data_IF_204069639606
#
_entry.id   IF_204069639606
#
_cell.length_a   1.000
_cell.length_b   1.000
_cell.length_c   1.000
_cell.angle_alpha   90.00
_cell.angle_beta   90.00
_cell.angle_gamma   90.00
#
_symmetry.space_group_name_H-M   'P 1'
#
loop_
_entity.id
_entity.type
_entity.pdbx_description
1 polymer ?
#
# COMPACT_ATOMS: atom_id res chain seq x y z
N UNK A 1 -27.48 -25.75 -7.12
CA UNK A 1 -27.67 -24.57 -8.10
C UNK A 1 -27.77 -23.21 -7.62
N UNK A 2 -27.52 -23.16 -6.03
CA UNK A 2 -27.48 -21.66 -5.20
C UNK A 2 -25.83 -21.34 -5.05
N UNK A 3 -24.85 -22.28 -5.43
CA UNK A 3 -23.91 -21.97 -4.61
C UNK A 3 -22.97 -21.23 -6.09
N UNK A 4 -23.42 -20.95 -7.05
CA UNK A 4 -22.54 -20.05 -8.43
C UNK A 4 -23.01 -18.72 -8.14
N UNK A 5 -24.00 -17.99 -7.23
CA UNK A 5 -24.64 -16.89 -7.26
C UNK A 5 -23.69 -16.14 -6.08
N UNK A 6 -23.13 -17.07 -5.18
CA UNK A 6 -22.26 -16.19 -4.20
C UNK A 6 -20.63 -16.32 -4.64
N UNK A 7 -20.39 -16.79 -5.62
CA UNK A 7 -19.06 -17.18 -6.36
C UNK A 7 -18.93 -16.01 -8.02
N UNK A 8 -19.54 -15.23 -8.22
CA UNK A 8 -20.14 -14.67 -9.49
C UNK A 8 -19.94 -13.34 -8.96
N UNK A 9 -20.45 -12.70 -7.56
CA UNK A 9 -20.44 -11.89 -6.62
C UNK A 9 -18.56 -11.47 -6.28
N UNK A 10 -18.25 -12.51 -5.86
CA UNK A 10 -16.49 -12.00 -5.41
C UNK A 10 -15.42 -12.27 -6.90
N UNK A 11 -16.13 -11.67 -7.53
CA UNK A 11 -15.23 -11.70 -9.17
C UNK A 11 -15.33 -10.32 -9.34
N UNK A 12 -16.53 -9.40 -9.87
CA UNK A 12 -16.20 -8.85 -9.95
C UNK A 12 -15.76 -7.06 -9.62
N UNK A 13 -14.71 -6.60 -10.22
CA UNK A 13 -13.91 -5.62 -9.05
C UNK A 13 -14.95 -4.52 -8.13
N UNK A 14 -15.09 -4.90 -7.04
CA UNK A 14 -16.45 -3.68 -6.40
C UNK A 14 -15.06 -3.15 -5.55
N UNK A 15 -14.54 -1.67 -5.95
CA UNK A 15 -14.59 -0.43 -5.51
C UNK A 15 -16.07 0.04 -4.76
N UNK A 16 -15.95 1.13 -3.73
CA UNK A 16 -16.29 2.10 -3.36
C UNK A 16 -16.81 3.33 -3.62
N UNK A 17 -17.24 4.01 -3.97
CA UNK A 17 -17.59 5.83 -4.50
C UNK A 17 -17.51 6.18 -3.25
N UNK A 18 -16.66 7.59 -3.70
CA UNK A 18 -16.02 8.30 -2.25
C UNK A 18 -17.04 9.05 -1.47
N UNK A 19 -18.02 8.66 -2.20
CA UNK A 19 -19.18 9.35 -1.21
C UNK A 19 -20.13 8.23 -0.09
N UNK A 20 -19.65 6.99 -0.74
CA UNK A 20 -19.90 5.61 0.66
C UNK A 20 -18.78 5.59 1.94
N UNK A 21 -17.97 5.97 0.75
CA UNK A 21 -16.29 5.80 1.78
C UNK A 21 -16.77 7.07 2.85
N UNK A 22 -16.89 8.10 2.67
CA UNK A 22 -16.65 9.37 3.28
C UNK A 22 -17.97 8.87 4.59
N UNK A 23 -19.45 8.30 3.97
CA UNK A 23 -20.89 8.50 4.48
C UNK A 23 -20.15 7.20 5.94
N UNK A 24 -19.82 6.24 5.25
CA UNK A 24 -19.09 5.39 6.18
C UNK A 24 -17.84 5.41 7.43
N UNK A 25 -17.10 6.00 7.24
CA UNK A 25 -16.45 7.02 8.10
C UNK A 25 -17.26 7.59 9.01
N UNK A 26 -18.38 8.74 8.55
CA UNK A 26 -18.76 9.69 9.22
C UNK A 26 -19.48 8.80 10.12
N UNK A 27 -20.16 7.80 9.42
CA UNK A 27 -20.99 7.02 10.48
C UNK A 27 -20.20 6.31 11.42
N UNK A 28 -19.20 5.57 11.41
CA UNK A 28 -18.05 5.16 12.53
C UNK A 28 -17.63 6.28 13.17
N UNK A 29 -17.33 7.33 13.16
CA UNK A 29 -17.20 8.32 13.89
C UNK A 29 -18.20 8.98 14.49
N UNK A 30 -19.91 8.72 14.37
CA UNK A 30 -20.71 9.02 15.21
C UNK A 30 -21.23 8.02 15.86
N UNK A 31 -20.82 7.12 15.48
CA UNK A 31 -21.29 5.84 16.41
C UNK A 31 -20.60 5.84 17.50
N UNK A 32 -21.75 5.40 18.93
CA UNK A 32 -21.64 5.47 20.38
C UNK A 32 -20.35 4.05 20.54
N UNK A 33 -20.27 3.19 19.78
CA UNK A 33 -19.16 2.24 19.26
C UNK A 33 -17.93 2.22 18.86
N UNK A 34 -18.33 3.41 18.04
CA UNK A 34 -17.19 3.90 17.11
C UNK A 34 -16.51 4.98 18.07
N UNK A 35 -16.19 6.14 17.29
CA UNK A 35 -15.53 6.98 17.66
C UNK A 35 -16.61 8.07 18.95
N UNK A 36 -17.69 8.04 18.42
CA UNK A 36 -18.79 8.97 19.26
C UNK A 36 -18.53 10.45 19.11
N UNK A 37 -18.18 10.59 17.98
CA UNK A 37 -17.83 12.31 17.76
C UNK A 37 -19.40 12.95 17.83
N UNK A 38 -18.81 14.00 18.16
CA UNK A 38 -20.04 15.23 17.63
C UNK A 38 -20.03 15.14 16.32
N UNK A 39 -21.24 15.92 15.68
CA UNK A 39 -21.47 16.19 14.27
C UNK A 39 -20.09 16.78 13.80
N UNK A 40 -19.78 17.71 14.28
CA UNK A 40 -18.57 18.74 13.66
C UNK A 40 -17.44 17.68 13.42
N UNK A 41 -16.88 17.14 14.96
CA UNK A 41 -16.04 16.60 15.02
C UNK A 41 -15.81 15.19 14.47
N UNK A 42 -17.29 14.58 13.73
CA UNK A 42 -17.56 13.62 13.16
C UNK A 42 -16.92 13.55 11.44
N UNK A 43 -17.65 14.63 11.02
CA UNK A 43 -17.40 15.64 9.60
C UNK A 43 -15.97 15.66 9.73
N UNK A 44 -15.00 16.52 10.54
CA UNK A 44 -13.49 17.17 9.98
C UNK A 44 -12.99 15.40 10.20
N UNK A 45 -13.03 14.74 10.93
CA UNK A 45 -12.64 13.39 10.84
C UNK A 45 -12.48 12.56 9.92
N UNK A 46 -13.89 12.54 9.24
CA UNK A 46 -14.08 11.57 7.97
C UNK A 46 -13.59 12.30 7.13
N UNK A 47 -13.65 13.48 6.41
CA UNK A 47 -12.73 14.84 5.87
C UNK A 47 -11.55 13.53 5.72
N UNK A 48 -10.72 13.80 6.73
CA UNK A 48 -9.34 13.79 7.21
C UNK A 48 -9.13 12.79 6.50
N UNK A 49 -9.71 11.41 7.13
CA UNK A 49 -9.43 9.85 7.13
C UNK A 49 -9.73 9.72 5.62
N UNK A 50 -11.20 10.21 4.56
CA UNK A 50 -10.48 9.42 3.42
C UNK A 50 -9.59 10.48 2.66
N UNK A 51 -8.89 11.59 2.76
CA UNK A 51 -7.77 12.21 2.40
C UNK A 51 -6.87 11.42 2.56
N UNK A 52 -6.22 10.84 3.78
CA UNK A 52 -5.44 10.41 3.89
C UNK A 52 -4.93 8.74 4.06
N UNK A 53 -6.25 7.72 4.10
CA UNK A 53 -6.44 6.51 4.05
C UNK A 53 -6.82 6.18 2.81
N UNK A 54 -7.40 7.00 2.13
CA UNK A 54 -8.31 6.62 0.84
C UNK A 54 -9.21 5.69 1.11
N UNK A 55 -9.92 4.68 0.03
CA UNK A 55 -10.59 4.04 -0.06
C UNK A 55 -10.78 2.85 0.74
N UNK A 56 -11.73 2.13 1.62
CA UNK A 56 -12.32 1.13 2.69
C UNK A 56 -12.95 -0.16 2.16
N UNK A 57 -12.90 -1.37 2.44
CA UNK A 57 -13.36 -2.48 2.13
C UNK A 57 -14.72 -2.77 1.92
N UNK A 58 -15.69 -3.61 1.07
CA UNK A 58 -16.58 -3.56 1.47
C UNK A 58 -17.67 -3.21 2.60
N UNK A 59 -16.88 -4.13 3.56
CA UNK A 59 -17.37 -4.12 4.91
C UNK A 59 -17.29 -2.83 5.56
N UNK A 60 -18.45 -2.73 5.80
CA UNK A 60 -19.03 -1.08 6.83
C UNK A 60 -17.78 -1.55 7.85
N UNK A 61 -16.98 -0.20 8.39
CA UNK A 61 -16.30 0.12 9.21
C UNK A 61 -16.72 -0.24 10.89
N UNK A 62 -17.86 0.09 10.78
CA UNK A 62 -18.70 -0.30 12.22
C UNK A 62 -18.60 -1.72 12.72
N UNK A 63 -18.60 -2.95 11.16
CA UNK A 63 -18.68 -4.43 11.42
C UNK A 63 -17.13 -4.82 11.74
N UNK A 64 -16.74 -4.42 10.64
CA UNK A 64 -15.34 -4.46 10.52
C UNK A 64 -14.68 -3.93 12.20
N UNK A 65 -14.85 -2.96 12.90
CA UNK A 65 -14.63 -2.43 14.44
C UNK A 65 -15.40 -3.55 15.10
N UNK A 66 -16.54 -4.19 15.15
CA UNK A 66 -16.84 -5.10 15.75
C UNK A 66 -16.14 -6.58 15.92
N UNK A 67 -15.75 -6.93 14.77
CA UNK A 67 -15.03 -8.40 14.63
C UNK A 67 -13.60 -7.86 14.84
N UNK A 68 -13.18 -6.48 14.58
CA UNK A 68 -12.12 -6.87 15.59
C UNK A 68 -12.11 -6.51 17.58
N UNK A 69 -13.48 -6.07 18.06
CA UNK A 69 -13.65 -5.71 19.22
C UNK A 69 -13.56 -7.09 19.63
N UNK A 70 -14.59 -7.99 18.96
CA UNK A 70 -15.03 -9.39 19.93
C UNK A 70 -13.83 -10.42 19.50
N UNK A 71 -12.75 -10.47 18.33
CA UNK A 71 -11.56 -10.82 18.38
C UNK A 71 -10.37 -10.34 19.63
N UNK A 72 -10.73 -9.01 20.00
CA UNK A 72 -9.82 -8.85 20.80
C UNK A 72 -10.30 -9.41 22.18
N UNK A 73 -11.25 -8.94 22.85
CA UNK A 73 -11.80 -9.52 24.07
C UNK A 73 -11.82 -11.18 23.95
N UNK A 74 -12.07 -11.62 23.55
CA UNK A 74 -12.17 -13.25 23.07
C UNK A 74 -10.84 -14.07 22.73
N UNK A 75 -10.00 -13.50 22.12
CA UNK A 75 -8.62 -13.97 22.09
C UNK A 75 -7.22 -13.33 22.45
N UNK A 76 -7.11 -12.02 22.77
CA UNK A 76 -5.88 -11.32 23.34
C UNK A 76 -5.74 -11.30 24.78
N UNK A 77 -6.97 -12.15 25.57
CA UNK A 77 -6.82 -11.46 27.04
C UNK A 77 -7.11 -10.24 27.95
N UNK A 78 -7.50 -9.39 27.23
CA UNK A 78 -7.18 -7.72 27.62
C UNK A 78 -8.42 -7.53 28.09
N UNK A 79 -9.18 -6.54 28.83
CA UNK A 79 -10.03 -6.01 29.15
C UNK A 79 -10.70 -5.41 28.13
N UNK A 80 -12.20 -5.21 28.13
CA UNK A 80 -12.53 -4.18 27.28
C UNK A 80 -12.89 -2.93 26.86
N UNK A 81 -11.74 -2.48 27.90
CA UNK A 81 -11.50 -1.35 27.44
C UNK A 81 -10.38 -1.00 26.76
N UNK A 82 -9.60 -2.39 26.75
CA UNK A 82 -8.15 -2.19 26.11
C UNK A 82 -8.53 -2.50 24.28
N UNK A 83 -9.43 -3.71 24.59
CA UNK A 83 -9.99 -4.35 23.42
C UNK A 83 -10.86 -2.71 22.28
N UNK A 84 -11.56 -2.32 23.02
CA UNK A 84 -12.01 -1.56 22.64
C UNK A 84 -11.13 -0.58 21.88
N UNK A 85 -10.03 0.19 22.45
CA UNK A 85 -8.96 0.88 22.01
C UNK A 85 -7.67 -0.18 20.81
N UNK A 86 -7.81 -1.17 20.86
CA UNK A 86 -6.95 -2.07 20.07
C UNK A 86 -7.89 -2.24 19.08
N UNK A 87 -9.11 -2.44 18.33
CA UNK A 87 -10.32 -2.34 17.52
C UNK A 87 -10.11 -0.84 16.90
N UNK A 88 -10.21 0.07 17.28
CA UNK A 88 -10.43 1.27 16.80
C UNK A 88 -8.96 1.53 16.06
N UNK A 89 -7.92 1.70 16.76
CA UNK A 89 -6.38 1.20 16.27
C UNK A 89 -6.46 0.57 15.27
N UNK A 90 -7.13 -0.47 14.91
CA UNK A 90 -6.61 -1.19 14.16
C UNK A 90 -7.60 -0.81 12.77
N UNK A 91 -8.58 -0.62 12.84
CA UNK A 91 -9.50 0.23 12.00
C UNK A 91 -8.79 1.38 10.95
N UNK A 92 -8.44 2.12 12.21
CA UNK A 92 -7.49 3.62 11.93
C UNK A 92 -6.29 3.10 10.89
N UNK A 93 -5.81 1.92 11.33
CA UNK A 93 -4.80 1.54 10.34
C UNK A 93 -4.82 0.79 8.92
N UNK A 94 -5.82 0.05 9.11
CA UNK A 94 -6.51 -0.52 7.40
C UNK A 94 -6.53 0.18 5.98
N UNK A 95 -5.39 -0.64 5.21
CA UNK A 95 -5.03 -0.25 3.73
C UNK A 95 -6.27 0.13 3.11
N UNK A 96 -5.85 1.31 2.08
CA UNK A 96 -6.68 1.47 0.84
C UNK A 96 -6.85 0.57 -0.13
N UNK A 97 -7.95 0.78 -0.94
CA UNK A 97 -8.77 0.16 -2.06
C UNK A 97 -8.40 1.14 -3.42
N UNK A 98 -8.45 0.40 -4.51
CA UNK A 98 -8.56 1.25 -6.04
C UNK A 98 -10.07 2.21 -5.55
N UNK A 99 -10.03 3.23 -6.29
CA UNK A 99 -11.33 4.26 -6.65
C UNK A 99 -12.20 3.46 -8.08
N UNK A 100 -13.37 4.01 -7.40
CA UNK A 100 -14.25 2.76 -8.19
C UNK A 100 -14.26 3.72 -10.24
N UNK A 101 -14.52 4.91 -9.82
CA UNK A 101 -14.26 5.62 -11.50
C UNK A 101 -13.12 6.73 -11.46
N UNK A 102 -13.21 7.61 -12.40
CA UNK A 102 -12.41 8.88 -12.57
C UNK A 102 -12.52 9.55 -11.34
N UNK A 103 -11.37 10.12 -10.82
CA UNK A 103 -10.98 11.30 -9.65
C UNK A 103 -12.17 12.07 -9.47
N UNK A 104 -12.46 12.58 -10.87
CA UNK A 104 -13.69 13.70 -11.04
C UNK A 104 -14.85 13.89 -10.59
N UNK A 105 -15.38 12.25 -11.22
CA UNK A 105 -16.85 12.20 -11.00
C UNK A 105 -16.91 11.52 -9.77
N UNK A 106 -16.05 11.29 -9.04
CA UNK A 106 -16.01 10.37 -7.65
C UNK A 106 -16.00 11.69 -6.51
N UNK A 107 -15.08 13.01 -6.69
CA UNK A 107 -15.25 14.00 -5.95
C UNK A 107 -16.15 15.10 -6.65
N UNK A 108 -16.69 15.13 -7.49
CA UNK A 108 -18.24 15.91 -7.61
C UNK A 108 -19.43 15.17 -6.92
N UNK A 109 -19.28 13.79 -7.52
CA UNK A 109 -20.78 13.21 -6.39
C UNK A 109 -20.68 13.70 -4.67
N UNK A 110 -19.42 13.77 -4.44
CA UNK A 110 -18.77 13.65 -3.01
C UNK A 110 -19.57 15.10 -2.61
N UNK A 111 -18.72 16.31 -3.22
CA UNK A 111 -19.22 17.64 -3.28
C UNK A 111 -20.76 18.29 -3.76
N UNK A 112 -21.30 17.20 -4.21
CA UNK A 112 -22.93 17.75 -4.79
C UNK A 112 -23.48 17.03 -3.02
N UNK A 113 -23.23 15.61 -2.48
CA UNK A 113 -23.96 15.26 -1.40
C UNK A 113 -23.60 16.02 -0.30
N UNK A 114 -22.46 16.51 0.21
CA UNK A 114 -21.93 16.90 1.10
C UNK A 114 -22.40 18.41 0.92
N UNK A 115 -22.80 19.39 1.87
CA UNK A 115 -23.29 20.17 2.29
C UNK A 115 -22.23 20.97 2.73
N UNK A 116 -20.68 21.00 1.35
CA UNK A 116 -19.43 22.10 1.80
C UNK A 116 -20.19 23.87 1.85
N UNK A 117 -19.14 24.45 2.82
CA UNK A 117 -19.51 26.22 2.46
C UNK A 117 -18.47 25.95 1.01
N UNK A 118 -18.41 26.78 0.62
CA UNK A 118 -17.72 27.27 -0.95
C UNK A 118 -16.20 27.14 -0.43
N UNK A 119 -15.68 27.91 0.51
CA UNK A 119 -14.31 27.97 1.42
C UNK A 119 -14.33 26.80 1.45
N UNK A 120 -14.78 25.73 2.71
CA UNK A 120 -14.36 24.73 2.99
C UNK A 120 -14.02 24.17 1.84
N UNK A 121 -15.05 23.52 0.99
CA UNK A 121 -15.08 22.63 -0.10
C UNK A 121 -13.85 22.97 -1.29
N UNK A 122 -13.63 24.00 -1.29
CA UNK A 122 -12.35 24.75 -2.41
C UNK A 122 -11.26 23.84 -0.87
N UNK A 123 -11.01 24.49 0.04
CA UNK A 123 -9.76 23.93 1.21
C UNK A 123 -9.90 22.38 1.27
N UNK A 124 -11.05 21.36 1.38
CA UNK A 124 -10.85 20.23 0.87
C UNK A 124 -10.11 19.64 -0.03
N UNK A 125 -10.78 20.39 -1.26
CA UNK A 125 -10.20 19.93 -2.11
C UNK A 125 -8.64 19.85 -2.43
N UNK A 126 -8.61 21.02 -2.29
CA UNK A 126 -7.10 21.44 -2.24
C UNK A 126 -6.19 20.24 -1.31
N UNK A 127 -6.55 20.06 -0.23
CA UNK A 127 -6.16 19.04 0.93
C UNK A 127 -5.70 17.54 0.10
N UNK A 128 -6.96 17.63 -0.53
CA UNK A 128 -7.09 15.92 -1.06
C UNK A 128 -6.17 16.01 -2.56
N UNK A 129 -6.49 16.94 -2.95
CA UNK A 129 -5.07 17.38 -4.19
C UNK A 129 -3.42 16.91 -3.95
N UNK A 130 -3.71 17.18 -3.01
CA UNK A 130 -1.86 17.20 -2.62
C UNK A 130 -1.20 16.81 -1.32
N UNK A 131 -2.39 15.80 -1.01
CA UNK A 131 -2.34 14.15 -0.10
C UNK A 131 -1.29 13.65 -0.59
N UNK A 132 0.11 12.97 0.04
CA UNK A 132 0.71 11.80 -0.48
C UNK A 132 0.14 10.57 -0.22
N UNK A 133 -0.98 10.57 -0.04
CA UNK A 133 -1.68 9.14 0.18
C UNK A 133 -1.67 8.30 -1.28
N UNK A 134 -1.12 7.27 -1.50
CA UNK A 134 -1.34 6.75 -2.68
C UNK A 134 -3.04 6.43 -2.94
N UNK A 135 -2.88 6.58 -4.05
CA UNK A 135 -4.63 6.16 -5.24
C UNK A 135 -4.12 5.34 -5.97
N UNK A 136 -4.82 3.61 -5.95
CA UNK A 136 -5.27 2.75 -6.70
C UNK A 136 -5.89 3.21 -7.80
N UNK A 137 -5.92 3.26 -9.07
CA UNK A 137 -6.96 3.38 -9.87
C UNK A 137 -6.53 2.37 -10.94
N UNK A 138 -7.70 2.42 -11.61
CA UNK A 138 -7.25 1.19 -13.08
C UNK A 138 -6.97 2.05 -14.16
N UNK A 139 -7.02 3.60 -13.89
CA UNK A 139 -6.50 4.72 -14.83
C UNK A 139 -5.07 4.50 -14.66
N UNK A 140 -4.62 4.63 -16.62
CA UNK A 140 -3.14 4.97 -16.77
C UNK A 140 -2.61 6.57 -15.93
N UNK A 141 -1.59 6.94 -16.28
CA UNK A 141 -0.61 7.89 -15.28
C UNK A 141 -1.39 9.05 -16.63
N UNK A 142 -1.61 8.93 -17.50
CA UNK A 142 -2.09 9.96 -18.41
C UNK A 142 -3.01 10.82 -18.06
N UNK A 143 -4.09 9.17 -17.98
CA UNK A 143 -5.26 9.28 -17.86
C UNK A 143 -5.50 10.19 -16.40
N UNK A 144 -5.08 9.65 -15.60
CA UNK A 144 -5.50 10.42 -13.78
C UNK A 144 -4.54 11.85 -14.22
N UNK A 145 -4.15 12.17 -15.08
CA UNK A 145 -3.41 13.74 -15.13
C UNK A 145 -4.71 14.52 -15.59
N UNK A 146 -5.20 13.95 -17.07
CA UNK A 146 -6.18 14.60 -17.72
C UNK A 146 -7.57 14.67 -16.76
N UNK A 147 -7.92 13.62 -16.10
CA UNK A 147 -8.57 13.93 -15.46
C UNK A 147 -9.27 14.70 -14.19
N UNK A 148 -7.64 14.63 -13.38
CA UNK A 148 -7.61 15.67 -12.38
C UNK A 148 -6.92 17.40 -13.32
N UNK A 149 -6.69 17.20 -14.26
CA UNK A 149 -6.70 18.79 -15.00
C UNK A 149 -7.92 18.97 -15.15
N UNK A 150 -8.69 18.54 -15.88
CA UNK A 150 -9.96 18.93 -16.59
C UNK A 150 -10.94 18.92 -14.90
N UNK A 151 -10.88 18.55 -14.12
CA UNK A 151 -11.51 19.03 -12.41
C UNK A 151 -11.15 20.10 -12.24
N UNK A 152 -9.78 20.33 -12.50
CA UNK A 152 -8.81 21.76 -11.96
C UNK A 152 -9.93 23.01 -12.91
N UNK A 153 -9.97 22.98 -14.37
CA UNK A 153 -10.09 23.51 -14.80
C UNK A 153 -12.20 24.03 -15.29
N UNK A 154 -12.40 23.14 -14.76
CA UNK A 154 -14.43 22.84 -14.92
C UNK A 154 -14.91 23.06 -13.43
N UNK A 155 -14.35 22.41 -12.68
CA UNK A 155 -15.11 22.39 -11.08
C UNK A 155 -15.27 23.96 -10.28
N UNK A 156 -16.25 24.39 -10.52
CA UNK A 156 -16.28 26.12 -9.56
C UNK A 156 -16.00 26.21 -8.67
N UNK A 157 -16.08 25.31 -7.74
CA UNK A 157 -14.98 25.28 -6.96
C UNK A 157 -13.44 25.47 -6.27
N UNK A 158 -12.62 25.33 -7.43
CA UNK A 158 -11.44 24.88 -7.38
C UNK A 158 -11.05 25.37 -9.14
N UNK A 159 -11.76 26.09 -10.04
CA UNK A 159 -11.34 26.23 -11.42
C UNK A 159 -9.80 27.17 -11.69
N UNK A 160 -8.89 27.00 -11.76
CA UNK A 160 -7.71 27.58 -11.54
C UNK A 160 -7.07 28.17 -13.45
N UNK A 161 -6.25 28.81 -13.72
CA UNK A 161 -6.11 28.85 -15.02
C UNK A 161 -5.09 27.67 -15.48
N UNK A 162 -5.04 27.75 -16.69
CA UNK A 162 -4.38 26.53 -17.12
C UNK A 162 -3.19 25.98 -16.54
N UNK A 163 -2.26 27.17 -16.84
CA UNK A 163 -0.77 26.68 -15.49
C UNK A 163 -0.97 25.85 -14.66
N UNK A 164 -1.65 26.83 -13.94
CA UNK A 164 -2.23 26.54 -12.39
C UNK A 164 -2.56 24.89 -12.29
N UNK A 165 -3.68 24.93 -13.21
CA UNK A 165 -4.10 23.23 -13.20
C UNK A 165 -2.90 22.10 -13.90
N UNK A 166 -2.72 22.35 -14.34
CA UNK A 166 -0.95 21.64 -15.09
C UNK A 166 -0.59 20.97 -13.39
N UNK A 167 0.35 22.32 -13.20
CA UNK A 167 0.61 21.88 -12.06
C UNK A 167 0.36 21.02 -10.64
N UNK A 168 -1.21 21.41 -10.72
CA UNK A 168 -1.18 20.67 -9.93
C UNK A 168 -2.29 19.09 -9.48
N UNK A 169 -2.59 18.76 -11.38
CA UNK A 169 -2.54 17.43 -11.56
C UNK A 169 -1.16 17.01 -12.22
N UNK A 170 0.11 17.40 -12.54
CA UNK A 170 1.33 16.87 -12.13
C UNK A 170 1.62 16.55 -11.04
N UNK A 171 1.40 17.41 -9.99
CA UNK A 171 1.92 16.89 -8.54
C UNK A 171 0.74 16.06 -7.80
N UNK A 172 -0.47 15.89 -8.25
CA UNK A 172 -0.95 14.97 -8.00
C UNK A 172 -0.57 13.64 -8.38
N UNK A 173 0.05 13.48 -9.80
CA UNK A 173 0.09 12.05 -10.38
C UNK A 173 1.48 11.75 -9.74
N UNK A 174 2.14 12.35 -9.56
CA UNK A 174 3.84 12.28 -8.85
C UNK A 174 3.60 11.78 -7.46
N UNK A 175 2.47 12.31 -6.66
CA UNK A 175 2.61 11.84 -5.41
C UNK A 175 1.44 11.04 -5.31
N UNK A 176 0.40 10.59 -5.96
CA UNK A 176 -0.26 9.61 -5.69
C UNK A 176 -0.40 8.37 -6.42
N UNK A 177 -0.09 8.71 -7.87
CA UNK A 177 -0.38 7.22 -8.78
C UNK A 177 0.61 6.47 -8.18
N UNK A 178 0.18 4.98 -8.17
CA UNK A 178 1.18 3.91 -8.04
C UNK A 178 0.82 2.96 -9.12
N UNK A 179 1.95 2.30 -9.43
CA UNK A 179 1.54 0.87 -10.34
C UNK A 179 0.75 -0.01 -9.61
N UNK A 180 0.01 -0.90 -10.52
CA UNK A 180 -0.53 -2.28 -9.94
C UNK A 180 0.42 -3.21 -10.15
N UNK A 181 0.36 -4.22 -9.53
CA UNK A 181 1.44 -5.28 -9.23
C UNK A 181 1.00 -6.26 -10.78
N UNK A 182 0.31 -5.82 -11.90
CA UNK A 182 0.00 -6.96 -13.12
C UNK A 182 0.89 -6.43 -14.24
N UNK A 183 1.83 -5.40 -14.40
CA UNK A 183 3.07 -4.65 -14.70
C UNK A 183 4.27 -4.97 -14.20
N UNK A 184 4.99 -5.55 -15.30
CA UNK A 184 6.81 -5.59 -14.93
C UNK A 184 7.19 -4.18 -15.23
N UNK A 185 8.51 -4.18 -14.42
CA UNK A 185 9.04 -2.90 -14.05
C UNK A 185 9.32 -2.31 -15.27
N UNK A 186 9.94 -2.99 -16.27
CA UNK A 186 10.31 -2.37 -18.04
C UNK A 186 8.75 -1.87 -18.27
N UNK A 187 8.01 -2.27 -18.27
CA UNK A 187 6.21 -1.76 -18.40
C UNK A 187 6.39 -0.73 -17.55
N UNK A 188 6.23 -0.55 -16.55
CA UNK A 188 5.97 0.36 -15.65
C UNK A 188 6.77 2.03 -16.10
N UNK A 189 8.47 2.04 -16.33
CA UNK A 189 9.11 2.59 -17.02
C UNK A 189 8.55 3.12 -18.05
N UNK A 190 8.15 2.54 -19.59
CA UNK A 190 7.81 2.71 -20.27
C UNK A 190 6.76 3.90 -20.43
N UNK A 191 5.37 3.99 -19.32
CA UNK A 191 4.27 4.62 -18.74
C UNK A 191 4.66 6.18 -18.17
N UNK A 192 5.89 5.71 -17.10
CA UNK A 192 6.60 7.01 -16.58
C UNK A 192 7.50 7.89 -17.75
N UNK A 193 7.98 6.98 -18.38
CA UNK A 193 8.59 7.52 -19.44
C UNK A 193 7.75 8.48 -20.61
N UNK A 194 6.33 7.85 -21.23
CA UNK A 194 5.54 8.38 -21.71
C UNK A 194 5.01 9.29 -21.20
N UNK A 195 4.58 9.19 -19.76
CA UNK A 195 3.46 10.39 -18.89
C UNK A 195 4.93 12.10 -19.43
N UNK A 196 6.04 11.86 -18.79
CA UNK A 196 6.72 12.46 -18.15
C UNK A 196 7.29 13.23 -20.02
N UNK A 197 7.72 12.78 -21.23
CA UNK A 197 7.81 12.88 -22.47
C UNK A 197 6.61 13.74 -23.41
N UNK A 198 5.54 12.83 -22.42
CA UNK A 198 3.84 13.52 -23.38
C UNK A 198 3.74 14.78 -23.46
N UNK A 199 3.32 15.57 -23.98
CA UNK A 199 3.15 17.15 -23.89
C UNK A 199 1.74 17.70 -23.22
N UNK A 200 0.81 16.50 -23.12
CA UNK A 200 -0.21 16.94 -21.79
C UNK A 200 0.10 16.65 -20.76
N UNK A 201 1.43 15.54 -20.39
CA UNK A 201 1.91 15.20 -19.32
C UNK A 201 3.31 16.43 -18.65
N UNK A 202 4.50 15.92 -18.68
CA UNK A 202 5.59 16.91 -18.24
C UNK A 202 6.23 17.72 -18.75
N UNK A 203 5.93 17.27 -19.71
CA UNK A 203 6.84 17.82 -21.40
C UNK A 203 8.40 17.96 -21.27
N UNK A 204 8.63 17.56 -20.93
CA UNK A 204 10.53 17.18 -20.75
C UNK A 204 11.05 16.45 -21.83
N UNK A 205 12.22 17.12 -21.71
CA UNK A 205 13.09 16.58 -23.00
C UNK A 205 13.43 14.82 -22.87
N UNK A 206 14.01 14.55 -24.19
CA UNK A 206 14.04 12.86 -23.64
C UNK A 206 14.94 12.56 -22.86
N UNK A 207 16.46 13.23 -22.90
CA UNK A 207 16.77 13.03 -21.57
C UNK A 207 16.30 13.43 -19.94
N UNK A 208 15.83 14.65 -20.10
CA UNK A 208 14.72 14.68 -18.95
C UNK A 208 13.80 13.84 -18.49
N UNK A 209 13.37 13.30 -19.61
CA UNK A 209 11.91 12.25 -19.55
C UNK A 209 12.52 11.16 -19.08
N UNK A 210 13.67 10.59 -19.42
CA UNK A 210 14.74 9.23 -18.94
C UNK A 210 14.94 9.40 -17.70
N UNK A 211 15.47 10.32 -17.33
CA UNK A 211 15.92 10.70 -15.70
C UNK A 211 14.85 10.51 -15.15
N UNK A 212 14.02 11.26 -15.44
CA UNK A 212 12.32 10.95 -14.26
C UNK A 212 12.00 9.75 -14.19
N UNK A 213 11.73 8.95 -15.50
CA UNK A 213 11.22 7.98 -14.78
C UNK A 213 12.05 7.04 -14.31
N UNK A 214 13.04 6.92 -14.10
CA UNK A 214 14.24 6.07 -13.74
C UNK A 214 14.09 6.49 -11.96
N UNK A 215 14.09 7.71 -11.80
CA UNK A 215 13.92 7.98 -10.47
C UNK A 215 12.10 7.97 -9.96
N UNK A 216 11.70 8.01 -11.03
CA UNK A 216 9.95 7.30 -10.45
C UNK A 216 10.07 5.90 -10.27
N UNK A 217 10.50 5.37 -11.15
CA UNK A 217 10.55 3.43 -10.88
C UNK A 217 11.42 3.29 -9.43
N UNK A 218 12.34 3.57 -9.36
CA UNK A 218 12.97 3.62 -7.87
C UNK A 218 12.28 3.79 -6.85
N UNK A 219 11.46 5.17 -6.71
CA UNK A 219 10.67 5.44 -6.00
C UNK A 219 8.98 4.76 -5.58
N UNK A 220 8.78 4.22 -6.62
CA UNK A 220 7.41 4.20 -7.14
C UNK A 220 6.45 2.57 -7.89
N UNK A 221 8.00 2.33 -8.18
CA UNK A 221 8.21 1.07 -8.71
C UNK A 221 7.78 -0.14 -8.15
N UNK A 222 6.48 -1.20 -8.37
CA UNK A 222 5.94 -2.43 -7.78
C UNK A 222 6.15 -3.42 -8.56
N UNK A 223 6.41 -4.34 -7.65
CA UNK A 223 6.56 -5.65 -8.76
C UNK A 223 5.35 -6.39 -7.87
N UNK A 224 5.15 -7.41 -8.70
CA UNK A 224 4.25 -8.46 -8.63
C UNK A 224 4.63 -9.15 -7.36
N UNK A 225 3.46 -9.47 -6.39
CA UNK A 225 3.14 -10.08 -4.68
C UNK A 225 2.69 -11.67 -5.44
N UNK A 226 3.18 -12.06 -6.37
CA UNK A 226 2.55 -13.27 -6.99
C UNK A 226 3.94 -14.02 -7.42
N UNK A 227 4.69 -13.34 -7.69
CA UNK A 227 6.53 -13.59 -7.98
C UNK A 227 6.94 -14.24 -6.45
N UNK A 228 7.95 -14.70 -6.51
CA UNK A 228 8.41 -15.43 -5.52
C UNK A 228 9.82 -14.23 -5.56
N UNK A 229 10.13 -14.36 -4.62
CA UNK A 229 11.69 -13.08 -4.11
C UNK A 229 12.86 -13.48 -5.13
N UNK A 230 12.76 -14.54 -5.35
CA UNK A 230 14.07 -14.66 -6.66
C UNK A 230 13.20 -14.18 -7.59
N UNK A 231 12.37 -14.76 -8.56
CA UNK A 231 11.77 -13.34 -9.41
C UNK A 231 11.65 -12.34 -9.61
N UNK A 232 11.13 -11.47 -8.50
CA UNK A 232 10.86 -10.45 -8.19
C UNK A 232 12.38 -9.86 -8.19
N UNK A 233 13.89 -10.21 -7.61
CA UNK A 233 14.74 -10.17 -7.95
C UNK A 233 15.68 -10.07 -9.33
N UNK A 234 14.82 -10.95 -10.19
CA UNK A 234 15.62 -11.57 -11.48
C UNK A 234 14.92 -10.08 -11.73
N UNK A 235 13.39 -9.86 -11.83
CA UNK A 235 13.01 -8.90 -12.73
C UNK A 235 13.51 -7.50 -12.73
N UNK A 236 14.41 -7.32 -11.17
CA UNK A 236 14.60 -5.87 -11.14
C UNK A 236 15.84 -5.80 -11.56
N UNK A 237 16.82 -7.27 -11.40
CA UNK A 237 18.37 -6.67 -12.37
C UNK A 237 18.28 -7.01 -13.56
N UNK A 238 17.32 -7.47 -14.38
CA UNK A 238 17.25 -7.44 -15.61
C UNK A 238 16.72 -5.56 -15.90
N UNK A 239 15.74 -5.42 -15.24
CA UNK A 239 15.26 -4.12 -15.54
C UNK A 239 16.50 -3.02 -15.65
N UNK A 240 17.84 -3.06 -14.42
CA UNK A 240 18.50 -2.63 -13.99
C UNK A 240 19.71 -2.58 -15.14
N UNK A 241 19.55 -3.78 -15.66
CA UNK A 241 20.60 -4.05 -16.74
C UNK A 241 20.35 -3.64 -17.97
N UNK A 242 18.51 -3.41 -17.94
CA UNK A 242 18.37 -3.44 -19.75
C UNK A 242 18.46 -1.95 -20.18
N UNK A 243 18.57 -1.73 -21.33
CA UNK A 243 18.70 -0.34 -22.42
C UNK A 243 17.31 0.02 -22.32
N UNK A 244 16.46 -0.67 -22.06
CA UNK A 244 15.13 -0.08 -21.86
C UNK A 244 14.98 0.39 -20.23
N UNK A 245 15.92 -0.01 -19.47
CA UNK A 245 15.69 0.39 -17.91
C UNK A 245 16.70 1.83 -17.45
N UNK A 246 17.64 0.85 -16.34
CA UNK A 246 19.03 1.76 -15.89
C UNK A 246 20.35 1.34 -16.70
N UNK A 247 20.62 0.77 -17.55
CA UNK A 247 21.49 0.06 -18.24
C UNK A 247 22.80 0.10 -17.51
N UNK A 248 22.92 -0.43 -16.49
CA UNK A 248 24.14 -0.25 -15.46
C UNK A 248 24.89 -1.72 -15.46
N UNK A 249 26.02 -1.57 -15.30
CA UNK A 249 27.01 -2.72 -15.44
C UNK A 249 26.63 -4.09 -14.70
N UNK A 250 26.80 -5.59 -15.00
CA UNK A 250 26.32 -6.39 -14.23
C UNK A 250 26.94 -6.13 -12.39
N UNK A 251 27.73 -5.56 -12.20
CA UNK A 251 27.56 -5.50 -10.62
C UNK A 251 26.86 -4.28 -9.78
N UNK A 252 26.53 -3.41 -11.06
CA UNK A 252 25.88 -2.18 -10.69
C UNK A 252 24.43 -2.73 -10.47
N UNK A 253 23.81 -3.71 -11.10
CA UNK A 253 22.80 -4.17 -11.86
C UNK A 253 22.43 -5.11 -10.51
N UNK A 254 23.15 -5.99 -10.20
CA UNK A 254 23.30 -6.80 -8.93
C UNK A 254 22.46 -6.02 -7.58
N UNK A 255 23.81 -5.15 -7.57
CA UNK A 255 23.33 -3.72 -6.42
C UNK A 255 22.27 -3.45 -6.27
N UNK A 256 21.74 -2.94 -7.13
CA UNK A 256 20.16 -2.23 -7.50
C UNK A 256 19.19 -3.16 -7.07
N UNK A 257 19.23 -4.54 -7.84
CA UNK A 257 18.41 -5.16 -7.67
C UNK A 257 17.86 -5.78 -6.56
N UNK A 258 19.14 -5.83 -5.77
CA UNK A 258 19.30 -6.27 -4.04
C UNK A 258 18.52 -5.28 -3.45
N UNK A 259 18.60 -3.85 -3.66
CA UNK A 259 18.61 -2.60 -2.60
C UNK A 259 16.87 -2.42 -2.97
N UNK A 260 16.64 -3.15 -4.54
CA UNK A 260 15.30 -2.78 -4.80
C UNK A 260 14.47 -3.22 -4.12
N UNK A 261 14.55 -4.84 -4.14
CA UNK A 261 13.73 -6.00 -3.46
C UNK A 261 14.14 -5.59 -2.05
N UNK A 262 14.75 -5.74 -1.27
CA UNK A 262 14.67 -4.99 -0.19
C UNK A 262 13.70 -3.83 0.85
N UNK A 263 13.93 -2.84 -0.66
CA UNK A 263 13.12 -1.54 -0.71
C UNK A 263 11.60 -1.84 -1.06
N UNK A 264 11.51 -3.11 -1.73
CA UNK A 264 9.64 -2.91 -2.24
C UNK A 264 9.53 -4.38 -2.61
N UNK A 265 9.82 -5.00 -1.93
CA UNK A 265 9.48 -6.47 -2.29
C UNK A 265 8.41 -6.79 -1.28
N UNK A 266 7.30 -7.55 -2.15
CA UNK A 266 6.06 -8.02 -1.86
C UNK A 266 6.52 -9.41 -1.62
N UNK A 267 5.30 -10.17 -0.27
CA UNK A 267 4.79 -11.06 -0.09
C UNK A 267 3.53 -11.26 -1.16
N UNK A 268 3.09 -12.71 -1.14
CA UNK A 268 1.57 -12.64 -1.57
C UNK A 268 1.14 -12.85 0.28
N UNK A 269 -0.20 -12.51 -0.02
CA UNK A 269 -1.18 -11.98 1.18
C UNK A 269 -2.10 -13.24 1.48
N UNK A 270 -1.79 -14.75 0.44
CA UNK A 270 -2.40 -15.97 1.61
C UNK A 270 -1.51 -16.87 1.80
N UNK A 271 -0.41 -16.16 2.08
CA UNK A 271 1.03 -17.02 2.08
C UNK A 271 1.53 -16.74 3.59
N UNK A 272 1.93 -17.91 4.39
CA UNK A 272 1.66 -17.79 5.48
C UNK A 272 3.17 -16.83 6.48
N UNK A 273 3.17 -16.71 7.53
CA UNK A 273 4.91 -16.12 7.63
C UNK A 273 6.04 -16.75 7.92
N UNK A 274 5.87 -18.04 8.31
CA UNK A 274 6.96 -19.02 8.01
C UNK A 274 6.78 -19.51 6.88
N UNK A 275 6.22 -19.63 5.96
CA UNK A 275 6.56 -19.66 4.46
C UNK A 275 7.09 -18.49 3.94
N UNK A 276 6.95 -17.24 3.89
CA UNK A 276 7.85 -16.02 3.96
C UNK A 276 9.10 -15.69 4.51
N UNK A 277 9.00 -16.54 5.88
CA UNK A 277 10.61 -16.55 5.93
C UNK A 277 11.07 -17.55 5.37
N UNK A 278 10.62 -18.62 5.51
CA UNK A 278 11.54 -19.98 4.78
C UNK A 278 12.04 -19.10 3.05
N UNK A 279 11.08 -18.64 2.38
CA UNK A 279 11.46 -18.02 1.49
C UNK A 279 12.37 -17.01 1.27
N UNK A 280 12.54 -15.79 2.20
CA UNK A 280 13.36 -14.77 2.42
C UNK A 280 14.56 -15.49 2.91
N UNK A 281 14.68 -16.55 3.63
CA UNK A 281 16.26 -17.34 3.74
C UNK A 281 16.58 -18.12 2.34
N UNK A 282 15.75 -18.55 1.92
CA UNK A 282 16.28 -19.20 1.02
C UNK A 282 16.33 -18.10 -0.39
N UNK A 283 16.24 -17.13 -0.39
CA UNK A 283 16.54 -16.08 -0.93
C UNK A 283 17.84 -15.47 -0.60
N UNK A 284 18.17 -15.67 0.64
CA UNK A 284 19.12 -14.92 0.74
C UNK A 284 20.03 -15.94 1.32
N UNK A 285 19.94 -16.80 1.39
CA UNK A 285 20.92 -18.01 1.59
C UNK A 285 21.44 -18.96 0.20
N UNK A 286 20.62 -18.91 -0.89
CA UNK A 286 21.13 -19.59 -2.23
C UNK A 286 22.21 -18.55 -2.97
N UNK A 287 22.75 -17.81 -2.39
CA UNK A 287 23.84 -17.06 -2.78
C UNK A 287 23.89 -15.51 -3.80
N UNK A 288 22.45 -15.44 -4.22
CA UNK A 288 22.02 -13.98 -5.26
C UNK A 288 22.07 -13.19 -4.05
N UNK A 289 22.04 -13.31 -2.96
CA UNK A 289 22.43 -11.91 -1.57
C UNK A 289 23.59 -11.90 -0.84
N UNK A 290 23.99 -13.44 -0.98
CA UNK A 290 25.62 -13.53 0.42
C UNK A 290 26.41 -13.09 -0.08
N UNK A 291 26.71 -12.94 -1.15
CA UNK A 291 27.74 -12.70 -1.70
C UNK A 291 28.05 -10.80 -1.29
N UNK A 292 27.26 -10.33 -0.90
CA UNK A 292 27.12 -8.54 -0.32
C UNK A 292 27.38 -8.74 1.31
N UNK A 293 27.07 -9.50 2.04
CA UNK A 293 27.15 -9.77 3.14
C UNK A 293 28.69 -10.59 3.60
N UNK A 294 29.36 -11.42 3.38
CA UNK A 294 30.86 -11.52 2.45
C UNK A 294 31.77 -10.82 2.30
N UNK A 295 31.52 -9.19 1.41
CA UNK A 295 32.29 -8.67 0.97
C UNK A 295 31.96 -7.33 1.87
N UNK A 296 31.10 -7.05 2.65
CA UNK A 296 31.33 -6.21 4.28
C UNK A 296 31.96 -6.92 5.84
N UNK A 297 32.21 -8.03 5.43
CA UNK A 297 33.23 -8.72 6.26
C UNK A 297 34.25 -9.88 5.80
N UNK A 298 35.88 -9.84 6.39
CA UNK A 298 36.68 -10.88 6.25
C UNK A 298 36.02 -11.86 6.68
N UNK A 299 35.27 -12.67 6.93
CA UNK A 299 34.76 -13.69 7.22
C UNK A 299 35.09 -15.24 6.85
N UNK A 300 35.46 -15.89 7.47
CA UNK A 300 35.79 -17.21 6.68
C UNK A 300 34.11 -18.36 6.24
N UNK A 301 34.11 -18.76 4.98
CA UNK A 301 33.24 -19.67 4.80
C UNK A 301 33.00 -20.33 5.55
N UNK A 302 31.21 -20.08 5.60
CA UNK A 302 30.71 -21.05 5.67
C UNK A 302 29.71 -21.83 7.35
N UNK A 303 29.98 -20.48 8.38
CA UNK A 303 29.31 -20.54 9.60
C UNK A 303 28.42 -19.29 10.06
N UNK A 304 28.77 -17.83 9.56
CA UNK A 304 28.57 -16.86 9.80
C UNK A 304 26.89 -17.04 8.51
N UNK A 305 27.06 -18.06 7.60
CA UNK A 305 25.98 -17.23 6.54
C UNK A 305 24.83 -17.52 6.69
N UNK A 306 24.73 -18.73 7.62
CA UNK A 306 22.91 -19.04 7.93
C UNK A 306 22.41 -18.20 8.81
N UNK A 307 23.28 -17.53 9.81
CA UNK A 307 22.99 -16.70 10.97
C UNK A 307 22.37 -15.29 10.56
N UNK A 308 23.33 -14.77 9.11
CA UNK A 308 22.75 -13.42 8.72
C UNK A 308 21.63 -13.64 7.81
N UNK A 309 21.42 -14.68 7.08
CA UNK A 309 20.50 -15.16 6.46
C UNK A 309 19.45 -15.14 6.86
N UNK A 310 18.94 -15.85 8.31
CA UNK A 310 18.31 -16.07 9.30
C UNK A 310 18.09 -14.31 9.95
N UNK A 311 18.99 -13.66 9.86
CA UNK A 311 18.67 -12.16 10.44
C UNK A 311 17.85 -11.49 9.06
N UNK A 312 18.50 -11.72 8.12
CA UNK A 312 17.90 -11.13 6.51
C UNK A 312 16.44 -11.34 6.45
N UNK A 313 16.00 -12.97 6.49
CA UNK A 313 14.84 -13.20 6.46
C UNK A 313 13.79 -12.58 7.59
N UNK A 314 13.85 -12.36 8.84
CA UNK A 314 13.66 -12.10 10.26
C UNK A 314 13.27 -10.53 9.54
N UNK A 315 14.20 -9.58 9.05
CA UNK A 315 14.52 -8.38 8.82
C UNK A 315 12.72 -8.06 7.22
N UNK A 316 13.05 -9.09 6.82
CA UNK A 316 12.74 -9.16 5.66
C UNK A 316 11.21 -9.28 6.03
N UNK A 317 10.52 -9.93 6.73
CA UNK A 317 9.45 -10.66 6.77
C UNK A 317 8.44 -9.29 7.82
N UNK A 318 9.50 -9.32 8.74
CA UNK A 318 9.02 -8.06 10.19
C UNK A 318 8.68 -6.97 9.10
N UNK A 319 9.40 -6.38 8.03
CA UNK A 319 9.56 -5.30 7.25
C UNK A 319 8.43 -4.82 6.10
N UNK A 320 8.42 -6.55 5.08
CA UNK A 320 7.79 -5.77 3.94
C UNK A 320 6.30 -6.95 4.24
N UNK A 321 5.59 -7.68 5.46
CA UNK A 321 4.80 -8.43 5.58
C UNK A 321 3.69 -7.63 5.93
N UNK A 322 2.58 -7.58 4.94
CA UNK A 322 1.25 -6.98 4.70
C UNK A 322 0.31 -7.94 5.58
N UNK A 323 -0.58 -7.32 6.51
CA UNK A 323 -1.68 -7.84 6.81
C UNK A 323 -3.05 -8.33 5.94
N UNK A 324 -3.06 -9.61 5.74
CA UNK A 324 -4.50 -9.52 4.57
C UNK A 324 -5.92 -8.82 4.82
N UNK A 325 -5.97 -7.81 4.54
CA UNK A 325 -7.32 -7.15 5.40
C UNK A 325 -8.81 -8.15 4.49
N UNK A 326 -8.76 -9.35 3.83
CA UNK A 326 -9.90 -9.89 3.80
C UNK A 326 -9.79 -11.21 4.78
N UNK A 327 -8.43 -11.51 5.32
CA UNK A 327 -8.08 -12.56 5.81
C UNK A 327 -8.85 -12.53 7.27
N UNK A 328 -9.17 -13.80 8.24
CA UNK A 328 -9.46 -13.95 9.26
C UNK A 328 -8.41 -13.51 10.21
N UNK A 329 -8.79 -12.46 11.09
CA UNK A 329 -8.43 -11.85 12.05
C UNK A 329 -7.33 -13.00 12.79
N UNK A 330 -8.02 -13.84 13.41
CA UNK A 330 -7.60 -15.54 14.57
C UNK A 330 -6.67 -15.95 13.74
N UNK A 331 -6.83 -16.32 12.49
CA UNK A 331 -5.56 -17.10 11.55
C UNK A 331 -4.50 -16.70 11.27
N UNK A 332 -5.11 -15.09 10.79
CA UNK A 332 -3.82 -14.44 10.83
C UNK A 332 -2.91 -13.68 12.01
N UNK A 333 -3.21 -13.82 13.17
CA UNK A 333 -2.51 -13.72 14.87
C UNK A 333 -1.79 -14.95 15.44
N UNK A 334 -2.38 -16.33 14.67
CA UNK A 334 -2.24 -17.79 14.78
C UNK A 334 -1.09 -17.94 14.12
N UNK A 335 -1.01 -17.55 12.54
CA UNK A 335 -0.35 -17.41 12.08
C UNK A 335 1.21 -16.85 12.73
N UNK A 336 0.61 -14.95 12.69
CA UNK A 336 1.60 -14.21 13.74
C UNK A 336 2.32 -15.23 14.53
N UNK A 337 1.45 -15.78 15.50
CA UNK A 337 1.94 -16.20 16.98
C UNK A 337 3.01 -17.96 16.38
N UNK A 338 2.87 -18.37 15.76
CA UNK A 338 3.45 -19.89 15.20
C UNK A 338 4.58 -19.10 14.75
N UNK A 339 4.39 -18.36 14.03
CA UNK A 339 5.95 -17.59 13.94
C UNK A 339 6.90 -16.93 14.80
N UNK A 340 6.45 -16.30 15.61
CA UNK A 340 6.98 -15.85 16.44
C UNK A 340 7.33 -16.81 17.69
N UNK A 341 6.80 -17.89 17.78
CA UNK A 341 7.06 -19.03 18.79
C UNK A 341 7.85 -20.03 18.65
N UNK A 342 8.12 -20.46 17.16
CA UNK A 342 8.69 -21.15 16.56
C UNK A 342 10.33 -21.22 16.19
N UNK A 343 10.77 -22.32 16.19
CA UNK A 343 12.35 -22.86 16.04
C UNK A 343 12.82 -21.99 14.98
N UNK A 344 12.06 -21.96 13.74
CA UNK A 344 12.09 -21.37 12.52
C UNK A 344 11.86 -19.71 12.60
N UNK A 345 11.09 -19.34 13.46
CA UNK A 345 10.77 -17.90 13.59
C UNK A 345 11.50 -17.11 14.17
N UNK A 346 11.05 -16.22 15.14
CA UNK A 346 11.50 -15.38 15.80
C UNK A 346 12.35 -16.46 17.79
N UNK A 347 11.43 -17.53 17.88
CA UNK A 347 11.85 -17.98 18.84
C UNK A 347 11.68 -17.39 20.38
N UNK A 348 10.83 -16.59 19.95
CA UNK A 348 9.98 -16.08 21.45
C UNK A 348 9.52 -16.84 22.68
N UNK A 349 9.67 -16.73 23.80
CA UNK A 349 8.82 -17.19 24.77
C UNK A 349 7.08 -17.11 24.56
N UNK A 350 6.51 -17.93 24.64
CA UNK A 350 5.02 -18.19 24.87
C UNK A 350 4.22 -16.64 25.05
N UNK A 351 4.24 -15.87 25.99
CA UNK A 351 4.06 -14.59 26.37
C UNK A 351 4.74 -13.79 25.67
N UNK A 352 5.52 -13.60 25.61
CA UNK A 352 6.55 -12.22 24.33
C UNK A 352 5.85 -12.51 22.97
N UNK A 353 6.05 -14.02 22.91
CA UNK A 353 5.44 -14.77 21.38
C UNK A 353 4.02 -13.94 21.43
N UNK A 354 3.02 -13.86 22.36
CA UNK A 354 1.71 -13.50 22.50
C UNK A 354 1.47 -11.92 21.84
N UNK A 355 2.39 -11.48 22.63
CA UNK A 355 2.93 -9.95 22.73
C UNK A 355 3.24 -8.89 21.33
N UNK A 356 4.13 -10.04 20.85
CA UNK A 356 4.66 -10.17 19.56
C UNK A 356 3.49 -9.93 18.50
N UNK A 357 2.74 -10.99 18.40
CA UNK A 357 1.85 -11.15 17.50
C UNK A 357 0.53 -10.39 17.77
N UNK A 358 0.21 -9.81 18.83
CA UNK A 358 -0.32 -8.53 19.18
C UNK A 358 -0.09 -6.88 18.56
N UNK A 359 1.11 -6.93 18.75
CA UNK A 359 1.77 -5.79 18.21
C UNK A 359 1.91 -5.69 16.97
N UNK A 360 2.44 -6.56 16.11
CA UNK A 360 2.54 -7.34 14.34
C UNK A 360 1.02 -7.22 13.91
N UNK A 361 -0.09 -7.16 14.31
CA UNK A 361 -1.38 -7.38 14.18
C UNK A 361 -1.49 -5.56 13.86
N UNK A 362 -0.80 -4.62 14.77
CA UNK A 362 -1.27 -3.73 14.98
C UNK A 362 -0.08 -2.40 14.01
N UNK A 363 0.93 -2.98 13.54
CA UNK A 363 2.02 -2.53 13.18
C UNK A 363 1.90 -2.50 11.98
N UNK A 364 1.60 -3.58 11.16
CA UNK A 364 1.51 -3.50 9.66
C UNK A 364 0.98 -3.11 8.68
N UNK A 365 0.18 -2.12 9.03
CA UNK A 365 -1.35 -1.71 8.24
C UNK A 365 -0.89 -0.59 7.80
N UNK A 366 0.26 0.32 7.87
CA UNK A 366 1.36 1.44 8.23
C UNK A 366 1.79 1.50 5.80
N UNK A 367 1.88 0.74 5.55
CA UNK A 367 2.39 0.87 4.24
C UNK A 367 1.96 1.36 3.25
#
# INVERSE_FOLDING_TARGET
>A
MKVIFLLMLAICGLSASLDKQYLQAYEFARNPRGLNYTHGQAFLWAKKFVETKGVFRQKILVAQYQEAFDFATEFLEISTDEADIWAKNLILRRGTIPLRADISSEMNTLLNRITFTAEDGKTWVEEFLFSSAPLYTKLDMLDMYRDVYLFCRTNYLVAVDDETARKMANKFVQNRFRFYSDRNLVEQYVVAFEFAFNSEGLRLSFEESVQWAQSYIKNHGVISRELGLGDQYREAFLFARSSGGLRLSDEESVQWARGFVQAHAQFSLNQGLLDKYQESFLFAYNGEVLEMLTKMRDAPPGVFLVDEAQKYARNLVQSRTEINPLGNLLTQYQNAFVFAHSSDGLRLEYYKAKSWAKKFMEYRVQR
#
